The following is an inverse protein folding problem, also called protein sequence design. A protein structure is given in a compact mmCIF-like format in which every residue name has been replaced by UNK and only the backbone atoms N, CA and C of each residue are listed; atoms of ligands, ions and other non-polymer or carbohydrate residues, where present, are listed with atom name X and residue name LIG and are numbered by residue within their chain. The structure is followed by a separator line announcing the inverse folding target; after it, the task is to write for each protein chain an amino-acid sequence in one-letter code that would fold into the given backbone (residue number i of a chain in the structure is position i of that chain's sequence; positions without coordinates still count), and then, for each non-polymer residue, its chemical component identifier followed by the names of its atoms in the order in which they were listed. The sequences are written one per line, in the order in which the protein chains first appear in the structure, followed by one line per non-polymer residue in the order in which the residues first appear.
data_IF_043256733457
#
_entry.id   IF_043256733457
#
_cell.length_a   1.000
_cell.length_b   1.000
_cell.length_c   1.000
_cell.angle_alpha   90.00
_cell.angle_beta   90.00
_cell.angle_gamma   90.00
#
_symmetry.space_group_name_H-M   'P 1'
#
loop_
_entity.id
_entity.type
_entity.pdbx_description
1 polymer ?
#
# COMPACT_ATOMS: atom_id res chain seq x y z
N UNK A 1 4.74 28.23 17.43
CA UNK A 1 5.06 26.97 17.13
C UNK A 1 4.16 26.23 17.50
N UNK A 2 2.83 26.00 17.09
CA UNK A 2 1.68 24.98 18.17
C UNK A 2 1.09 24.37 17.17
N UNK A 3 1.55 24.15 16.16
CA UNK A 3 0.83 23.61 14.97
C UNK A 3 1.01 22.39 14.83
N UNK A 4 1.90 22.19 14.98
CA UNK A 4 2.95 20.20 14.82
C UNK A 4 1.73 19.56 15.73
N UNK A 5 1.92 19.67 17.09
CA UNK A 5 0.72 18.32 17.61
C UNK A 5 -0.65 18.24 17.26
N UNK A 6 -0.86 19.57 17.34
CA UNK A 6 -2.21 19.17 16.89
C UNK A 6 -2.41 18.48 15.27
N UNK A 7 -1.54 18.65 14.39
CA UNK A 7 -1.62 17.86 13.29
C UNK A 7 -1.32 16.81 12.79
N UNK A 8 -0.64 15.89 14.10
CA UNK A 8 -0.10 14.67 14.45
C UNK A 8 -1.03 13.54 13.94
N UNK A 9 -2.25 13.69 14.61
CA UNK A 9 -3.37 12.53 14.68
C UNK A 9 -4.08 12.24 12.95
N UNK A 10 -3.73 13.57 12.36
CA UNK A 10 -4.37 13.37 11.33
C UNK A 10 -3.34 13.02 10.05
N UNK A 11 -1.93 13.77 10.39
CA UNK A 11 -1.08 13.35 9.89
C UNK A 11 -0.58 11.95 9.45
N UNK A 12 -0.55 11.41 10.80
CA UNK A 12 -0.55 9.89 11.01
C UNK A 12 -1.83 8.91 10.03
N UNK A 13 -3.11 9.25 10.07
CA UNK A 13 -4.11 8.79 9.51
C UNK A 13 -3.55 8.87 7.85
N UNK A 14 -3.40 10.21 7.42
CA UNK A 14 -3.21 10.35 6.23
C UNK A 14 -2.13 9.30 5.47
N UNK A 15 -0.83 9.31 6.04
CA UNK A 15 0.52 8.40 6.06
C UNK A 15 -0.12 6.83 5.87
N UNK A 16 -1.37 6.49 6.53
CA UNK A 16 -1.96 5.04 6.80
C UNK A 16 -2.38 5.07 4.89
N UNK A 17 -3.12 6.10 4.79
CA UNK A 17 -4.02 5.67 3.53
C UNK A 17 -2.83 5.97 2.03
N UNK A 18 -2.11 6.79 2.47
CA UNK A 18 -1.12 6.64 1.20
C UNK A 18 0.06 5.80 1.30
N UNK A 19 -0.01 4.90 1.95
CA UNK A 19 0.49 3.54 1.94
C UNK A 19 0.13 2.66 1.64
N UNK A 20 -1.40 2.35 2.22
CA UNK A 20 -2.28 1.06 1.61
C UNK A 20 -2.04 1.91 -0.09
N UNK A 21 -2.21 3.19 -0.43
CA UNK A 21 -2.59 3.55 -1.91
C UNK A 21 -1.51 3.01 -2.56
N UNK A 22 0.00 3.06 -2.36
CA UNK A 22 1.02 2.36 -2.90
C UNK A 22 1.23 1.03 -3.17
N UNK A 23 0.53 0.50 -2.13
CA UNK A 23 0.83 -1.01 -2.33
C UNK A 23 -0.11 -1.65 -3.82
N UNK A 24 -0.98 -0.87 -4.75
CA UNK A 24 -2.20 -0.88 -5.14
C UNK A 24 -1.64 -0.15 -6.27
N UNK A 25 -0.62 0.15 -6.21
CA UNK A 25 -0.27 1.48 -7.46
C UNK A 25 0.08 1.09 -9.15
N UNK A 26 -0.89 1.05 -10.19
CA UNK A 26 -0.28 -0.30 -11.22
C UNK A 26 -0.25 0.86 -12.08
N UNK A 27 -0.90 2.39 -12.18
CA UNK A 27 -1.07 2.89 -13.25
C UNK A 27 0.22 4.35 -13.26
N UNK A 28 0.94 4.67 -12.46
CA UNK A 28 2.13 4.87 -12.57
C UNK A 28 3.43 4.48 -12.95
N UNK A 29 3.59 3.29 -12.55
CA UNK A 29 4.33 2.49 -13.41
C UNK A 29 4.45 2.02 -14.50
N UNK A 30 3.37 1.77 -14.69
CA UNK A 30 3.07 1.17 -16.40
C UNK A 30 2.79 2.56 -17.34
N UNK A 31 2.56 4.13 -17.23
CA UNK A 31 2.68 4.80 -17.85
C UNK A 31 4.04 5.44 -17.99
N UNK A 32 4.92 5.48 -17.15
CA UNK A 32 6.14 5.78 -16.97
C UNK A 32 7.02 5.13 -17.80
N UNK A 33 7.08 3.83 -17.57
CA UNK A 33 7.93 2.31 -17.99
C UNK A 33 7.55 1.64 -18.58
N UNK A 34 6.72 1.08 -18.75
CA UNK A 34 5.96 -0.33 -18.97
C UNK A 34 6.14 -1.12 -18.28
N UNK A 35 6.86 -0.62 -16.85
CA UNK A 35 7.64 -2.04 -16.03
C UNK A 35 9.30 -2.33 -16.51
N UNK A 36 9.64 -1.99 -17.19
CA UNK A 36 11.38 -1.56 -17.92
C UNK A 36 12.27 -0.72 -17.46
N UNK A 37 13.33 -0.84 -18.13
CA UNK A 37 14.25 -2.05 -18.42
C UNK A 37 14.05 -3.14 -18.41
N UNK A 38 13.55 -3.93 -18.97
CA UNK A 38 13.28 -5.37 -18.32
C UNK A 38 11.81 -5.83 -17.75
N UNK A 39 12.44 -6.41 -16.31
CA UNK A 39 11.35 -6.28 -14.99
C UNK A 39 12.07 -5.46 -14.10
N UNK A 40 12.94 -3.77 -14.37
CA UNK A 40 13.32 -4.31 -13.12
C UNK A 40 12.51 -2.82 -12.35
N UNK A 41 11.60 -2.29 -12.85
CA UNK A 41 10.40 -1.06 -12.24
C UNK A 41 9.08 -1.93 -12.36
N UNK A 42 8.92 -3.41 -12.49
CA UNK A 42 7.87 -3.85 -12.50
C UNK A 42 7.23 -4.23 -10.92
N UNK A 43 6.65 -3.41 -10.47
CA UNK A 43 5.76 -3.37 -9.13
C UNK A 43 4.95 -5.06 -9.07
N UNK A 44 4.65 -5.33 -7.67
CA UNK A 44 3.91 -6.89 -7.75
C UNK A 44 2.48 -6.62 -8.43
N UNK A 45 1.56 -5.44 -7.74
CA UNK A 45 0.69 -5.07 -8.66
C UNK A 45 0.61 -4.99 -10.43
N UNK A 46 1.71 -4.57 -11.17
CA UNK A 46 1.90 -4.43 -12.35
C UNK A 46 2.25 -5.70 -12.76
N UNK A 47 2.95 -6.52 -12.15
CA UNK A 47 2.75 -8.16 -12.59
C UNK A 47 1.86 -8.72 -12.51
N UNK A 48 1.19 -8.57 -11.43
CA UNK A 48 -0.22 -8.84 -11.81
C UNK A 48 -1.42 -8.63 -12.64
N UNK A 49 -1.42 -7.38 -13.19
CA UNK A 49 -2.17 -6.42 -14.56
C UNK A 49 -1.23 -7.88 -16.08
N UNK A 50 0.44 -7.44 -15.88
CA UNK A 50 0.33 -8.93 -16.85
C UNK A 50 -0.05 -9.60 -17.37
N UNK A 51 0.02 -10.51 -15.32
CA UNK A 51 -0.21 -11.97 -15.59
C UNK A 51 -1.67 -12.35 -16.25
N UNK A 52 -2.44 -11.14 -15.79
CA UNK A 52 -4.25 -10.91 -16.21
C UNK A 52 -4.17 -10.75 -17.93
N UNK A 53 -3.20 -9.52 -18.78
CA UNK A 53 -3.15 -10.03 -19.88
C UNK A 53 -3.01 -11.02 -20.53
N UNK A 54 -1.69 -11.65 -19.82
CA UNK A 54 -1.33 -13.67 -20.76
C UNK A 54 -2.66 -14.71 -20.48
N UNK A 55 -3.49 -14.37 -19.93
CA UNK A 55 -4.66 -15.22 -19.46
C UNK A 55 -4.90 -15.68 -18.69
N UNK A 56 -3.31 -16.09 -17.92
CA UNK A 56 -3.51 -16.45 -16.79
C UNK A 56 -3.90 -15.60 -15.26
N UNK A 57 -5.64 -15.55 -15.53
CA UNK A 57 -6.39 -14.99 -14.42
C UNK A 57 -5.61 -16.48 -13.11
N UNK A 58 -5.75 -17.39 -13.05
CA UNK A 58 -4.99 -17.58 -11.50
C UNK A 58 -4.03 -17.07 -11.24
N UNK A 59 -2.41 -17.00 -11.86
CA UNK A 59 -1.16 -16.26 -11.84
C UNK A 59 -1.50 -15.05 -10.76
N UNK A 60 -2.21 -14.42 -11.58
CA UNK A 60 -3.23 -12.78 -11.25
C UNK A 60 -3.67 -12.69 -10.11
N UNK A 61 -4.60 -13.48 -9.51
CA UNK A 61 -5.10 -13.49 -8.70
C UNK A 61 -4.87 -14.12 -7.28
N UNK A 62 -3.96 -15.20 -7.49
CA UNK A 62 -2.76 -15.46 -6.89
C UNK A 62 -2.41 -14.20 -5.93
N UNK A 63 -1.18 -13.42 -6.68
CA UNK A 63 -0.85 -12.23 -6.75
C UNK A 63 -1.63 -11.15 -6.13
N UNK A 64 -2.95 -10.93 -6.50
CA UNK A 64 -3.64 -10.17 -5.80
C UNK A 64 -4.11 -10.25 -4.41
N UNK A 65 -4.57 -12.01 -4.13
CA UNK A 65 -4.73 -12.37 -2.78
C UNK A 65 -3.70 -12.40 -1.70
N UNK A 66 -2.69 -12.39 -2.20
CA UNK A 66 -1.13 -12.07 -1.44
C UNK A 66 -1.34 -10.61 -1.28
N UNK A 67 -1.24 -9.61 -2.20
CA UNK A 67 -1.29 -8.32 -1.71
C UNK A 67 -2.35 -7.61 -0.79
N UNK A 68 -3.58 -8.72 -0.83
CA UNK A 68 -4.77 -8.53 -0.08
C UNK A 68 -4.37 -8.48 1.32
N UNK A 69 -3.88 -9.60 1.81
CA UNK A 69 -3.48 -10.60 2.82
C UNK A 69 -2.54 -8.89 3.62
N UNK A 70 -1.20 -8.69 2.87
CA UNK A 70 -0.31 -7.83 3.23
C UNK A 70 -0.41 -6.78 3.49
N UNK A 71 -1.82 -5.77 2.69
CA UNK A 71 -2.03 -4.94 2.97
C UNK A 71 -2.90 -4.49 4.65
N UNK A 72 -3.92 -5.87 4.57
CA UNK A 72 -4.66 -6.49 5.49
C UNK A 72 -3.67 -6.17 6.78
N UNK A 73 -3.13 -7.04 6.88
CA UNK A 73 -1.65 -7.07 7.66
C UNK A 73 -1.37 -5.69 8.38
N UNK A 74 -0.84 -4.97 7.49
CA UNK A 74 0.08 -3.57 7.48
C UNK A 74 -1.24 -2.67 8.02
N UNK A 75 -2.78 -2.62 7.27
CA UNK A 75 -3.66 -1.89 8.19
C UNK A 75 -3.61 -2.62 9.77
N UNK A 76 -4.00 -3.97 9.72
CA UNK A 76 -4.17 -4.09 11.57
C UNK A 76 -3.10 -3.65 12.58
N UNK A 77 -1.82 -4.08 12.05
CA UNK A 77 -0.75 -3.56 12.77
C UNK A 77 -0.47 -2.05 12.46
N UNK A 78 -0.73 -1.23 12.04
CA UNK A 78 -0.82 0.39 12.03
C UNK A 78 -2.39 1.04 12.98
N UNK A 79 -3.22 -0.09 12.95
CA UNK A 79 -4.47 0.53 14.03
C UNK A 79 -4.58 -0.28 15.09
N UNK A 80 -3.06 -1.46 15.61
CA UNK A 80 -2.86 -1.51 17.23
C UNK A 80 -2.15 -0.25 17.33
N UNK A 81 -0.85 0.18 16.55
CA UNK A 81 0.14 0.84 17.39
C UNK A 81 -0.86 2.24 17.31
N UNK A 82 -1.27 2.99 16.71
CA UNK A 82 -2.25 3.94 16.95
C UNK A 82 -3.15 4.10 17.82
N UNK A 83 -3.53 2.63 18.56
CA UNK A 83 -4.37 2.71 19.37
C UNK A 83 -3.76 2.73 20.46
N UNK A 84 -2.51 2.18 20.67
CA UNK A 84 -1.53 2.00 21.82
C UNK A 84 -0.94 3.83 22.39
N UNK A 85 -1.01 4.30 21.54
CA UNK A 85 -0.42 6.08 21.31
C UNK A 85 -1.53 6.36 21.57
N UNK A 86 -3.02 6.44 21.44
CA UNK A 86 -3.49 7.24 21.83
C UNK A 86 -4.28 6.80 23.64
N UNK A 87 -4.27 5.67 24.15
CA UNK A 87 -4.27 4.98 25.26
C UNK A 87 -2.91 6.15 26.06
N UNK A 88 -1.60 5.60 25.51
CA UNK A 88 -0.54 6.53 26.47
C UNK A 88 -0.94 7.61 26.15
N UNK A 89 -1.16 8.41 25.64
CA UNK A 89 -1.73 9.76 25.38
C UNK A 89 -2.86 10.49 26.31
N UNK A 90 -3.83 9.79 26.79
CA UNK A 90 -4.20 9.78 27.90
C UNK A 90 -4.69 9.25 29.08
N UNK A 91 -3.37 8.91 29.57
CA UNK A 91 -2.59 8.84 30.95
C UNK A 91 -1.92 9.89 31.23
#
# INVERSE_FOLDING_TARGET
DITWPTLLPVSVTIILIRLIEAFKIIDLPNVMTNGGPGIATESLSLHSYFNWRTMDLSGSAAVGYLLMVVAVFICLSFVSLVKKQVEIAQQ
#
